data_IF_062891911748
#
_entry.id   IF_062891911748
#
_cell.length_a   1.000
_cell.length_b   1.000
_cell.length_c   1.000
_cell.angle_alpha   90.00
_cell.angle_beta   90.00
_cell.angle_gamma   90.00
#
_symmetry.space_group_name_H-M   'P 1'
#
loop_
_entity.id
_entity.type
_entity.pdbx_description
1 polymer ?
#
# COMPACT_ATOMS: atom_id res chain seq x y z
N UNK A 1 -14.25 7.39 -1.98
CA UNK A 1 -14.98 5.96 -2.22
C UNK A 1 -15.27 5.64 -3.05
N UNK A 2 -15.21 4.37 -3.60
CA UNK A 2 -15.37 4.12 -5.50
C UNK A 2 -17.00 3.15 -4.83
N UNK A 3 -17.83 3.12 -6.27
CA UNK A 3 -19.30 2.43 -5.87
C UNK A 3 -18.65 2.25 -7.17
N UNK A 4 -18.86 0.32 -7.31
CA UNK A 4 -18.97 -0.26 -8.57
C UNK A 4 -20.55 -1.24 -8.68
N UNK A 5 -20.64 -1.52 -9.78
CA UNK A 5 -21.46 -3.06 -9.93
C UNK A 5 -20.47 -4.70 -9.67
N UNK A 6 -21.40 -5.39 -9.46
CA UNK A 6 -20.61 -6.92 -9.41
C UNK A 6 -19.82 -7.20 -10.78
N UNK A 7 -19.85 -6.56 -11.76
CA UNK A 7 -19.43 -6.37 -13.43
C UNK A 7 -18.12 -5.44 -13.16
N UNK A 8 -17.84 -4.66 -12.30
CA UNK A 8 -16.97 -3.83 -12.16
C UNK A 8 -17.47 -2.11 -13.06
N UNK A 9 -18.65 -2.29 -13.52
CA UNK A 9 -19.15 -1.40 -13.79
C UNK A 9 -19.23 0.01 -12.65
N UNK A 10 -18.47 1.22 -13.13
CA UNK A 10 -19.03 2.38 -11.74
C UNK A 10 -20.38 2.63 -11.83
N UNK A 11 -21.21 2.82 -10.93
CA UNK A 11 -21.93 3.19 -10.66
C UNK A 11 -22.12 4.40 -10.90
N UNK A 12 -21.91 5.42 -11.80
CA UNK A 12 -21.93 6.75 -12.22
C UNK A 12 -23.18 7.81 -12.20
N UNK A 13 -22.75 8.58 -11.47
CA UNK A 13 -23.75 9.49 -11.09
C UNK A 13 -24.69 8.98 -10.13
N UNK A 14 -24.73 8.22 -9.61
CA UNK A 14 -25.69 7.26 -8.63
C UNK A 14 -25.81 8.16 -7.43
N UNK A 15 -27.09 8.09 -7.18
CA UNK A 15 -27.58 8.68 -5.57
C UNK A 15 -26.66 8.17 -4.28
N UNK A 16 -26.27 8.99 -3.74
CA UNK A 16 -25.64 8.34 -2.51
C UNK A 16 -26.24 8.93 -1.11
N UNK A 17 -26.39 8.48 0.03
CA UNK A 17 -26.60 9.21 1.17
C UNK A 17 -26.11 8.04 2.37
N UNK A 18 -25.25 9.74 3.65
CA UNK A 18 -24.15 9.25 4.59
C UNK A 18 -25.29 9.47 5.49
N UNK A 19 -24.93 8.39 6.46
CA UNK A 19 -25.33 8.45 7.94
C UNK A 19 -23.88 8.28 8.54
N UNK A 20 -24.75 8.89 9.74
CA UNK A 20 -23.59 8.23 11.19
C UNK A 20 -24.61 7.07 11.85
N UNK A 21 -23.93 6.34 11.76
CA UNK A 21 -24.19 5.15 12.47
C UNK A 21 -25.89 5.30 13.64
N UNK A 22 -25.15 6.35 14.31
CA UNK A 22 -26.67 6.09 15.47
C UNK A 22 -27.48 7.11 14.84
N UNK A 23 -27.66 7.93 13.51
CA UNK A 23 -28.82 9.13 13.29
C UNK A 23 -29.29 7.95 11.88
N UNK A 24 -30.99 8.79 12.29
CA UNK A 24 -31.53 8.65 11.11
C UNK A 24 -31.67 9.82 9.93
N UNK A 25 -31.19 10.73 10.58
CA UNK A 25 -30.94 11.57 8.96
C UNK A 25 -29.81 11.58 8.54
N UNK A 26 -29.69 11.53 7.14
CA UNK A 26 -28.48 11.95 6.43
C UNK A 26 -27.95 12.77 6.61
N UNK A 27 -26.35 12.96 6.87
CA UNK A 27 -25.10 13.36 7.59
C UNK A 27 -25.27 14.55 6.26
N UNK A 28 -24.78 13.92 4.70
CA UNK A 28 -24.94 14.24 3.81
C UNK A 28 -25.77 13.62 2.54
N UNK A 29 -26.20 14.03 1.44
CA UNK A 29 -26.73 13.30 0.42
C UNK A 29 -25.47 14.32 -0.65
N UNK A 30 -25.98 13.14 -2.00
CA UNK A 30 -25.50 13.84 -3.02
C UNK A 30 -25.84 12.93 -4.32
N UNK A 31 -24.57 12.97 -5.24
CA UNK A 31 -24.19 11.85 -6.49
C UNK A 31 -22.72 11.84 -6.67
N UNK A 32 -22.42 10.28 -6.87
CA UNK A 32 -21.33 9.93 -7.33
C UNK A 32 -20.55 10.83 -8.76
N UNK A 33 -19.42 10.90 -9.24
CA UNK A 33 -19.12 10.94 -9.80
C UNK A 33 -19.19 10.40 -11.21
N UNK A 34 -18.70 10.85 -12.40
CA UNK A 34 -18.04 9.86 -13.60
C UNK A 34 -17.72 8.36 -13.69
N UNK A 35 -16.62 8.21 -12.60
CA UNK A 35 -16.40 6.93 -11.77
C UNK A 35 -16.76 6.58 -10.93
N UNK A 36 -17.88 6.58 -10.34
CA UNK A 36 -18.27 5.98 -9.62
C UNK A 36 -18.01 6.26 -7.98
N UNK A 37 -16.80 7.92 -7.89
CA UNK A 37 -16.43 7.93 -7.12
C UNK A 37 -17.53 9.25 -6.04
N UNK A 38 -17.15 9.47 -4.69
CA UNK A 38 -17.45 10.21 -3.79
C UNK A 38 -16.85 10.41 -2.33
N UNK A 39 -16.49 11.51 -2.66
CA UNK A 39 -16.03 12.44 -1.00
C UNK A 39 -16.91 12.82 -0.29
N UNK A 40 -15.99 12.52 0.88
CA UNK A 40 -16.55 13.21 2.05
C UNK A 40 -15.78 13.25 3.10
N UNK A 41 -15.86 14.31 4.18
CA UNK A 41 -15.02 14.27 5.06
C UNK A 41 -16.09 13.83 6.85
N UNK A 42 -16.11 12.94 7.36
CA UNK A 42 -16.97 12.93 8.29
C UNK A 42 -16.17 13.90 9.82
N UNK A 43 -17.06 14.51 10.00
CA UNK A 43 -17.24 15.47 11.39
C UNK A 43 -16.73 14.70 12.57
N UNK A 44 -16.91 13.29 12.79
CA UNK A 44 -17.25 12.45 13.80
C UNK A 44 -16.34 11.17 14.03
N UNK A 45 -15.80 10.69 14.86
CA UNK A 45 -15.17 9.67 14.73
C UNK A 45 -16.19 8.18 14.95
N UNK A 46 -15.90 7.07 14.50
CA UNK A 46 -16.86 5.87 14.75
C UNK A 46 -17.46 5.42 13.44
N UNK A 47 -18.29 4.81 13.43
CA UNK A 47 -19.15 3.70 12.62
C UNK A 47 -20.10 4.91 11.53
N UNK A 48 -19.76 4.70 10.39
CA UNK A 48 -21.11 5.66 9.26
C UNK A 48 -21.24 4.61 8.33
N UNK A 49 -22.48 4.67 8.21
CA UNK A 49 -23.37 3.72 6.70
C UNK A 49 -23.39 4.73 5.59
N UNK A 50 -23.10 4.26 4.67
CA UNK A 50 -23.06 4.69 2.79
C UNK A 50 -24.28 3.90 2.62
N UNK A 51 -25.01 4.55 1.45
CA UNK A 51 -25.80 3.95 0.71
C UNK A 51 -25.95 4.63 -0.35
N UNK A 52 -25.21 3.68 -1.26
CA UNK A 52 -25.21 4.34 -2.88
C UNK A 52 -26.51 3.70 -3.52
N UNK A 53 -27.09 4.58 -5.00
CA UNK A 53 -28.53 3.62 -5.65
C UNK A 53 -28.64 4.16 -6.84
N UNK A 54 -28.62 3.54 -7.42
CA UNK A 54 -29.30 3.93 -9.10
C UNK A 54 -30.57 4.40 -9.21
N UNK A 55 -31.24 4.23 -9.01
CA UNK A 55 -32.48 4.39 -8.90
C UNK A 55 -33.56 3.37 -9.71
N UNK A 56 -33.03 2.72 -10.28
CA UNK A 56 -33.48 1.08 -10.98
C UNK A 56 -33.47 0.52 -9.90
N UNK A 57 -33.18 -0.17 -9.11
CA UNK A 57 -33.28 -0.62 -8.50
C UNK A 57 -31.87 -1.58 -7.14
N UNK A 58 -31.09 -1.17 -7.60
CA UNK A 58 -29.19 -1.49 -7.35
C UNK A 58 -28.91 -1.05 -6.26
N UNK A 59 -28.74 -1.36 -5.21
CA UNK A 59 -28.31 -0.62 -3.98
C UNK A 59 -27.19 -0.82 -2.95
N UNK A 60 -26.45 -0.42 -2.88
CA UNK A 60 -24.74 -0.76 -2.26
C UNK A 60 -24.88 -0.21 -1.34
N UNK A 61 -24.51 -0.93 0.11
CA UNK A 61 -24.86 0.17 1.31
C UNK A 61 -23.51 -0.66 2.09
N UNK A 62 -22.67 0.25 2.42
CA UNK A 62 -21.39 0.35 3.31
C UNK A 62 -21.14 0.40 4.57
N UNK A 63 -20.71 -0.17 5.66
CA UNK A 63 -20.77 0.32 7.10
C UNK A 63 -19.03 0.40 7.16
N UNK A 64 -18.58 1.43 7.51
CA UNK A 64 -17.38 1.88 7.62
C UNK A 64 -17.12 2.39 9.02
N UNK A 65 -15.87 1.90 9.57
CA UNK A 65 -15.74 2.48 10.80
C UNK A 65 -14.27 3.45 10.81
N UNK A 66 -14.15 4.30 10.64
CA UNK A 66 -13.72 5.29 10.41
C UNK A 66 -12.25 5.54 11.36
N UNK A 67 -12.07 4.98 13.06
CA UNK A 67 -11.21 4.55 13.82
C UNK A 67 -10.32 3.96 13.42
N UNK A 68 -11.00 1.97 12.46
CA UNK A 68 -10.81 1.09 12.26
C UNK A 68 -9.63 1.60 11.19
N UNK A 69 -9.81 2.60 9.95
CA UNK A 69 -9.66 3.08 8.55
C UNK A 69 -8.38 3.67 9.33
N UNK A 70 -8.16 4.67 9.64
CA UNK A 70 -7.31 5.58 10.41
C UNK A 70 -5.90 4.91 11.55
N UNK A 71 -6.31 3.72 12.09
CA UNK A 71 -5.44 3.23 12.90
C UNK A 71 -4.68 1.81 11.49
N UNK A 72 -5.49 1.43 10.67
CA UNK A 72 -4.30 0.54 9.00
C UNK A 72 -4.10 1.61 8.97
N UNK A 73 -4.06 2.81 8.20
CA UNK A 73 -3.49 3.98 7.33
C UNK A 73 -2.25 3.90 8.63
N UNK A 74 -2.46 4.04 9.95
CA UNK A 74 -1.40 4.73 10.77
C UNK A 74 -0.15 3.45 10.29
N UNK A 75 -0.73 2.32 10.82
CA UNK A 75 0.33 1.02 11.21
C UNK A 75 0.90 0.50 9.20
N UNK A 76 -0.11 1.03 7.92
CA UNK A 76 0.75 1.25 7.21
C UNK A 76 2.01 2.27 6.93
N UNK A 77 1.42 3.71 7.15
CA UNK A 77 2.47 4.53 7.34
C UNK A 77 3.84 3.71 8.03
N UNK A 78 3.29 3.47 9.29
CA UNK A 78 4.71 3.10 9.85
C UNK A 78 5.17 1.58 9.28
N UNK A 79 4.91 0.87 8.78
CA UNK A 79 5.19 -0.22 7.95
C UNK A 79 5.88 0.31 6.86
N UNK A 80 5.15 1.71 6.24
CA UNK A 80 6.28 2.30 4.81
C UNK A 80 7.39 3.24 5.45
N UNK A 81 7.45 3.50 6.85
CA UNK A 81 8.60 3.80 7.52
C UNK A 81 9.79 2.88 8.05
N UNK A 82 9.28 1.93 7.95
CA UNK A 82 9.64 0.58 8.41
C UNK A 82 10.81 -0.32 7.36
N UNK A 83 10.43 -0.13 6.24
CA UNK A 83 10.67 -0.27 5.11
C UNK A 83 10.94 0.99 4.18
N UNK A 84 11.72 1.50 4.35
CA UNK A 84 13.12 1.99 3.69
C UNK A 84 13.54 0.97 2.66
N UNK A 85 13.02 1.12 1.76
CA UNK A 85 13.44 0.84 0.22
C UNK A 85 14.33 2.07 0.07
N UNK A 86 15.50 1.68 1.11
CA UNK A 86 16.53 2.60 0.36
C UNK A 86 17.30 1.91 -0.92
N UNK A 87 16.49 2.20 -1.95
CA UNK A 87 17.11 1.54 -3.21
C UNK A 87 18.65 2.02 -3.10
N UNK A 88 20.03 1.30 -2.77
CA UNK A 88 21.02 1.58 -2.84
C UNK A 88 21.69 2.84 -2.93
N UNK A 89 22.10 4.08 -2.74
CA UNK A 89 22.74 4.42 -3.74
C UNK A 89 23.67 4.23 -4.15
N UNK A 90 24.08 5.17 -5.38
CA UNK A 90 24.90 4.69 -6.83
C UNK A 90 25.94 4.17 -5.70
N UNK A 91 26.73 5.09 -4.90
CA UNK A 91 28.01 4.90 -4.18
C UNK A 91 28.17 3.40 -3.90
N UNK A 92 26.83 3.00 -2.91
CA UNK A 92 26.67 1.68 -2.21
C UNK A 92 26.65 0.34 -2.74
N UNK A 93 26.41 0.97 -3.99
CA UNK A 93 26.05 -0.46 -5.28
C UNK A 93 27.59 -0.68 -5.78
N UNK A 94 28.00 0.74 -5.84
CA UNK A 94 29.48 0.65 -6.95
C UNK A 94 30.60 -0.20 -5.87
N UNK A 95 30.76 -0.05 -4.29
CA UNK A 95 31.19 -0.55 -3.09
C UNK A 95 31.02 -1.81 -3.25
N UNK A 96 29.76 -1.96 -3.17
CA UNK A 96 29.33 -3.98 -3.14
C UNK A 96 29.53 -4.14 -4.43
N UNK A 97 29.76 -3.90 -5.61
CA UNK A 97 30.46 -4.36 -6.58
C UNK A 97 32.02 -4.56 -6.85
N UNK A 98 32.82 -3.64 -5.97
CA UNK A 98 34.18 -3.30 -5.76
C UNK A 98 34.63 -4.77 -4.71
N UNK A 99 33.95 -4.95 -3.60
CA UNK A 99 34.22 -5.40 -2.54
C UNK A 99 34.16 -7.10 -3.04
N UNK A 100 32.72 -7.49 -3.84
CA UNK A 100 32.88 -8.72 -4.75
C UNK A 100 34.20 -8.86 -5.51
N UNK A 101 34.38 -8.40 -5.97
CA UNK A 101 35.83 -8.34 -6.73
C UNK A 101 37.12 -8.43 -6.28
N UNK A 102 37.28 -7.72 -5.31
CA UNK A 102 38.40 -8.02 -4.04
C UNK A 102 38.43 -9.34 -3.76
N UNK A 103 36.77 -9.82 -2.97
CA UNK A 103 36.99 -11.18 -2.55
C UNK A 103 36.95 -12.17 -3.66
N UNK A 104 36.59 -12.25 -4.35
CA UNK A 104 36.80 -13.16 -5.51
C UNK A 104 38.10 -13.61 -5.98
N UNK A 105 39.12 -12.38 -6.29
CA UNK A 105 40.27 -12.05 -6.32
C UNK A 105 41.06 -12.54 -5.33
N UNK A 106 40.64 -12.38 -4.21
CA UNK A 106 41.59 -12.75 -3.06
C UNK A 106 41.61 -14.14 -2.66
N UNK A 107 40.24 -15.18 -3.14
CA UNK A 107 40.13 -16.35 -2.70
C UNK A 107 41.20 -17.01 -3.72
N UNK A 108 40.92 -16.49 -5.09
CA UNK A 108 41.41 -17.25 -5.86
C UNK A 108 42.80 -16.70 -6.01
N UNK A 109 43.45 -15.78 -5.72
CA UNK A 109 44.98 -15.47 -5.54
C UNK A 109 46.05 -16.39 -4.31
N UNK A 110 44.88 -15.86 -3.08
CA UNK A 110 45.57 -17.24 -1.95
C UNK A 110 44.88 -18.65 -2.38
N UNK A 111 43.93 -19.62 -3.01
CA UNK A 111 44.30 -20.57 -3.66
C UNK A 111 45.32 -21.03 -4.65
N UNK A 112 46.04 -20.42 -5.69
CA UNK A 112 46.98 -19.83 -6.31
C UNK A 112 48.48 -20.30 -5.45
N UNK A 113 48.57 -19.33 -4.62
CA UNK A 113 49.29 -19.37 -3.82
C UNK A 113 49.98 -20.49 -2.98
N UNK A 114 48.84 -21.33 -2.28
CA UNK A 114 48.32 -22.65 -1.51
C UNK A 114 49.01 -24.13 -2.68
N UNK A 115 49.08 -23.17 -3.92
CA UNK A 115 49.47 -24.74 -4.98
C UNK A 115 51.23 -24.55 -4.86
N UNK A 116 51.54 -23.20 -4.36
CA UNK A 116 52.98 -22.94 -4.99
C UNK A 116 53.90 -23.01 -3.50
N UNK A 117 53.15 -23.75 -2.45
CA UNK A 117 54.40 -24.05 -1.45
C UNK A 117 54.09 -25.58 -1.75
N UNK A 118 54.75 -26.44 -2.34
CA UNK A 118 55.07 -27.91 -2.65
C UNK A 118 56.04 -27.58 -1.85
N UNK A 119 56.32 -28.06 -0.70
CA UNK A 119 58.36 -28.33 -0.26
C UNK A 119 58.95 -29.16 -1.06
N UNK A 120 59.82 -28.39 -1.70
CA UNK A 120 60.98 -29.38 -2.17
C UNK A 120 61.85 -30.07 -0.75
N UNK A 121 61.81 -31.06 -0.61
CA UNK A 121 61.77 -32.41 0.13
C UNK A 121 63.38 -32.12 0.81
N UNK A 122 63.59 -32.79 2.23
CA UNK A 122 64.28 -33.21 3.01
C UNK A 122 63.43 -34.09 3.93
#
# INVERSE_FOLDING_TARGET
MEAEYDDGEPMSYASIEIFDSEEKLPFQTGRTDRNGRFLFYPDKMGDWRVAVSDGMGHRLALKTNIDKILNLKKTNEQQAKGINESSPSRYEKALMGISIIFGISGILFWWRGRRAYIPYGK
#
